data_IF_488242904122
#
_entry.id   IF_488242904122
#
_cell.length_a   1.000
_cell.length_b   1.000
_cell.length_c   1.000
_cell.angle_alpha   90.00
_cell.angle_beta   90.00
_cell.angle_gamma   90.00
#
_symmetry.space_group_name_H-M   'P 1'
#
loop_
_entity.id
_entity.type
_entity.pdbx_description
1 polymer ?
#
# COMPACT_ATOMS: atom_id res chain seq x y z
N UNK A 1 -6.89 -13.08 38.71
CA UNK A 1 -7.16 -13.86 37.40
C UNK A 1 -7.20 -12.79 36.48
N UNK A 2 -7.20 -11.97 35.67
CA UNK A 2 -7.35 -11.38 34.28
C UNK A 2 -6.86 -11.88 33.34
N UNK A 3 -7.12 -12.92 32.86
CA UNK A 3 -6.77 -13.43 31.61
C UNK A 3 -7.01 -14.48 30.54
N UNK A 4 -8.24 -14.39 30.17
CA UNK A 4 -9.04 -14.52 28.82
C UNK A 4 -10.26 -13.77 28.20
N UNK A 5 -10.67 -13.04 28.82
CA UNK A 5 -11.63 -12.42 28.00
C UNK A 5 -11.57 -10.77 26.95
N UNK A 6 -10.20 -10.61 27.46
CA UNK A 6 -9.43 -9.38 26.54
C UNK A 6 -8.55 -10.36 24.95
N UNK A 7 -8.70 -11.09 24.72
CA UNK A 7 -8.40 -11.92 23.51
C UNK A 7 -9.28 -12.26 22.56
N UNK A 8 -10.40 -11.79 22.53
CA UNK A 8 -11.65 -11.63 21.70
C UNK A 8 -12.20 -11.09 20.93
N UNK A 9 -11.03 -9.56 21.22
CA UNK A 9 -11.83 -8.98 19.71
C UNK A 9 -10.68 -7.91 19.19
N UNK A 10 -9.51 -9.05 18.70
CA UNK A 10 -8.60 -8.58 17.55
C UNK A 10 -8.64 -9.59 16.46
N UNK A 11 -9.54 -9.25 15.31
CA UNK A 11 -10.09 -10.07 14.68
C UNK A 11 -9.02 -10.88 14.13
N UNK A 12 -8.88 -11.52 12.99
CA UNK A 12 -7.95 -12.68 12.52
C UNK A 12 -7.74 -11.83 10.99
N UNK A 13 -8.94 -11.23 10.86
CA UNK A 13 -8.59 -10.19 9.42
C UNK A 13 -8.92 -8.51 9.71
N UNK A 14 -8.98 -7.74 9.10
CA UNK A 14 -8.94 -6.43 8.95
C UNK A 14 -8.67 -6.10 8.13
N UNK A 15 -9.34 -4.45 7.41
CA UNK A 15 -9.02 -3.76 6.65
C UNK A 15 -8.43 -2.53 7.03
N UNK A 16 -7.57 -2.11 5.81
CA UNK A 16 -6.69 -1.02 6.42
C UNK A 16 -7.48 0.21 5.15
N UNK A 17 -7.55 1.22 5.40
CA UNK A 17 -8.19 2.09 4.40
C UNK A 17 -7.40 3.51 4.65
N UNK A 18 -6.41 4.00 3.59
CA UNK A 18 -5.37 5.21 3.73
C UNK A 18 -5.69 6.22 2.47
N UNK A 19 -5.73 7.60 2.69
CA UNK A 19 -6.48 8.96 1.73
C UNK A 19 -4.86 9.04 1.96
N UNK A 20 -4.32 9.05 0.61
CA UNK A 20 -3.00 9.80 0.45
C UNK A 20 -3.26 10.99 -0.78
N UNK A 21 -2.70 12.07 0.01
CA UNK A 21 -2.86 13.30 -0.94
C UNK A 21 -1.25 14.19 -1.66
N UNK A 22 -1.42 14.46 -2.76
CA UNK A 22 -0.19 14.90 -2.85
C UNK A 22 0.70 13.90 -4.33
N UNK A 23 -0.35 12.93 -4.66
CA UNK A 23 0.41 11.44 -5.19
C UNK A 23 1.29 11.96 -6.21
N UNK A 24 0.62 13.20 -6.79
CA UNK A 24 1.58 13.52 -8.22
C UNK A 24 3.49 13.89 -7.98
N UNK A 25 3.43 13.84 -6.29
CA UNK A 25 4.59 14.79 -5.48
C UNK A 25 5.27 13.64 -5.07
N UNK A 26 5.13 12.12 -5.19
CA UNK A 26 6.08 10.91 -4.77
C UNK A 26 6.86 10.90 -5.44
N UNK A 27 7.86 10.76 -4.67
CA UNK A 27 9.46 10.33 -4.75
C UNK A 27 9.52 8.61 -4.63
N UNK A 28 11.32 8.22 -4.99
CA UNK A 28 11.20 7.15 -4.42
C UNK A 28 11.37 6.82 -2.55
N UNK A 29 11.12 8.09 -1.80
CA UNK A 29 10.88 8.11 -0.46
C UNK A 29 9.01 7.76 -0.32
N UNK A 30 9.19 6.51 0.43
CA UNK A 30 8.48 5.97 0.92
C UNK A 30 7.40 6.60 1.93
N UNK A 31 6.41 6.92 1.78
CA UNK A 31 5.36 7.57 2.72
C UNK A 31 4.26 6.41 3.44
N UNK A 32 4.10 6.53 4.46
CA UNK A 32 3.36 5.65 5.07
C UNK A 32 1.54 6.16 5.87
N UNK A 33 0.58 5.34 5.47
CA UNK A 33 -0.35 5.24 6.18
C UNK A 33 0.13 4.98 7.63
N UNK A 34 -0.81 5.83 8.57
CA UNK A 34 -0.91 5.60 9.89
C UNK A 34 -1.53 4.09 10.48
N UNK A 35 -0.46 3.77 11.16
CA UNK A 35 -0.60 1.97 11.54
C UNK A 35 -2.40 1.42 11.99
N UNK A 36 -1.99 0.30 12.27
CA UNK A 36 -3.47 -0.57 12.08
C UNK A 36 -3.31 -1.91 12.66
N UNK A 37 -3.83 -1.85 13.84
CA UNK A 37 -3.66 -3.36 14.79
C UNK A 37 -4.45 -4.38 13.92
N UNK A 38 -3.73 -5.39 13.98
CA UNK A 38 -4.11 -6.46 12.90
C UNK A 38 -4.15 -7.98 13.42
N UNK A 39 -4.58 -8.54 14.09
CA UNK A 39 -4.01 -9.74 14.53
C UNK A 39 -2.92 -9.80 15.52
N UNK A 40 -2.52 -8.30 16.32
CA UNK A 40 -2.07 -7.91 17.55
C UNK A 40 -0.75 -7.51 16.47
N UNK A 41 -0.59 -7.26 15.84
CA UNK A 41 0.37 -6.72 14.73
C UNK A 41 0.07 -5.54 13.93
N UNK A 42 1.00 -4.18 14.18
CA UNK A 42 0.71 -2.92 13.33
C UNK A 42 0.61 -3.42 11.82
N UNK A 43 -0.01 -2.89 11.32
CA UNK A 43 0.27 -2.66 9.79
C UNK A 43 0.07 -1.53 9.14
N UNK A 44 0.96 -1.21 7.74
CA UNK A 44 0.43 0.44 7.32
C UNK A 44 0.46 -0.33 5.86
N UNK A 45 -0.15 0.59 5.68
CA UNK A 45 -0.06 0.88 3.33
C UNK A 45 1.14 1.57 3.46
N UNK A 46 2.24 1.22 2.55
CA UNK A 46 3.20 1.92 2.32
C UNK A 46 3.38 2.07 0.48
N UNK A 47 3.23 3.47 0.34
CA UNK A 47 3.45 3.88 -0.85
C UNK A 47 4.52 4.82 -1.27
N UNK A 48 5.47 4.64 -2.57
CA UNK A 48 6.17 5.60 -3.27
C UNK A 48 6.04 5.89 -4.75
N UNK A 49 6.88 6.10 -5.03
CA UNK A 49 7.00 6.31 -6.93
C UNK A 49 8.40 5.87 -7.44
N UNK A 50 8.44 5.31 -8.19
CA UNK A 50 9.80 4.39 -8.68
C UNK A 50 9.28 4.88 -10.66
N UNK A 51 10.59 5.68 -10.58
CA UNK A 51 10.94 6.49 -11.88
C UNK A 51 11.46 4.86 -12.65
N UNK A 52 11.38 4.71 -13.73
CA UNK A 52 11.92 3.78 -14.65
C UNK A 52 12.46 4.19 -16.27
N UNK A 53 13.76 4.33 -16.60
CA UNK A 53 13.85 4.38 -17.82
C UNK A 53 13.27 3.60 -18.90
N UNK A 54 12.87 4.20 -19.67
CA UNK A 54 12.27 3.69 -21.33
C UNK A 54 13.35 4.48 -21.84
N UNK A 55 13.17 3.49 -23.06
CA UNK A 55 13.87 3.95 -24.26
C UNK A 55 14.18 5.12 -25.06
N UNK A 56 12.99 6.08 -25.19
CA UNK A 56 12.92 7.19 -25.05
C UNK A 56 11.98 8.25 -23.97
N UNK A 57 11.46 8.12 -23.16
CA UNK A 57 11.17 8.59 -21.66
C UNK A 57 10.92 8.13 -20.47
N UNK A 58 10.87 8.42 -19.39
CA UNK A 58 11.31 8.14 -18.37
C UNK A 58 9.52 7.85 -17.88
N UNK A 59 8.80 6.49 -17.52
CA UNK A 59 7.70 5.91 -16.75
C UNK A 59 7.95 6.15 -15.17
N UNK A 60 7.17 6.50 -14.92
CA UNK A 60 6.69 6.84 -13.02
C UNK A 60 6.09 5.80 -13.15
N UNK A 61 5.96 4.81 -11.79
CA UNK A 61 4.95 3.77 -11.39
C UNK A 61 4.50 4.45 -9.90
N UNK A 62 3.50 4.45 -9.19
CA UNK A 62 3.14 3.93 -8.72
C UNK A 62 3.35 2.45 -8.01
N UNK A 63 3.93 2.40 -6.65
CA UNK A 63 4.60 0.98 -5.99
C UNK A 63 3.16 1.37 -4.68
N UNK A 64 2.94 0.39 -4.30
CA UNK A 64 2.16 0.27 -3.22
C UNK A 64 2.34 -1.45 -2.09
N UNK A 65 2.52 -1.03 -1.46
CA UNK A 65 2.82 -2.66 -0.40
C UNK A 65 1.88 -2.29 0.67
N UNK A 66 1.65 -3.60 1.31
CA UNK A 66 1.21 -3.84 2.90
C UNK A 66 2.96 -3.60 3.45
N UNK A 67 2.61 -3.35 4.60
CA UNK A 67 4.08 -3.58 5.60
C UNK A 67 3.73 -3.78 6.76
N UNK A 68 4.55 -4.58 7.81
CA UNK A 68 4.45 -5.05 8.85
C UNK A 68 5.60 -3.83 9.73
N UNK A 69 4.74 -3.04 10.80
CA UNK A 69 5.74 -2.94 11.37
C UNK A 69 5.91 -3.56 12.72
N UNK A 70 7.27 -2.98 13.02
CA UNK A 70 8.11 -3.80 14.17
C UNK A 70 7.79 -5.20 14.01
N UNK A 71 8.38 -5.95 12.99
CA UNK A 71 8.41 -7.49 12.56
C UNK A 71 9.34 -8.21 13.24
N UNK A 72 8.76 -9.08 14.79
CA UNK A 72 9.29 -9.83 15.54
C UNK A 72 9.87 -10.60 14.91
N UNK A 73 10.53 -11.80 15.43
CA UNK A 73 11.56 -13.15 14.99
C UNK A 73 10.38 -14.38 14.56
N UNK A 74 9.13 -13.93 14.77
CA UNK A 74 7.79 -14.96 14.57
C UNK A 74 7.78 -14.70 13.05
N UNK A 75 7.49 -16.11 12.09
CA UNK A 75 6.98 -15.60 10.47
C UNK A 75 5.81 -15.77 10.04
N UNK A 76 4.61 -14.81 9.88
CA UNK A 76 3.28 -15.20 9.46
C UNK A 76 3.11 -15.24 8.60
N UNK A 77 2.25 -16.05 7.76
CA UNK A 77 1.58 -16.17 6.60
C UNK A 77 0.17 -15.30 6.59
N UNK A 78 0.39 -14.17 5.60
CA UNK A 78 -0.61 -13.25 5.34
C UNK A 78 -1.37 -13.48 4.10
N UNK A 79 -2.80 -13.59 4.14
CA UNK A 79 -3.36 -13.20 2.47
C UNK A 79 -3.92 -11.79 2.79
N UNK A 80 -3.81 -11.32 1.82
CA UNK A 80 -3.96 -9.88 1.31
C UNK A 80 -4.55 -9.59 0.10
N UNK A 81 -5.64 -8.71 0.29
CA UNK A 81 -5.60 -7.64 -1.15
C UNK A 81 -5.59 -5.70 -1.16
N UNK A 82 -4.82 -5.45 -1.92
CA UNK A 82 -4.71 -4.16 -2.19
C UNK A 82 -5.80 -3.90 -3.69
N UNK A 83 -6.12 -3.17 -3.15
CA UNK A 83 -7.28 -2.31 -4.10
C UNK A 83 -7.10 -0.78 -4.08
N UNK A 84 -6.90 -0.06 -5.28
CA UNK A 84 -6.82 1.57 -5.30
C UNK A 84 -8.72 1.70 -5.90
N UNK A 85 -9.41 2.61 -5.12
CA UNK A 85 -10.33 2.58 -5.01
C UNK A 85 -10.46 3.90 -5.48
N UNK A 86 -11.45 4.80 -6.42
CA UNK A 86 -11.88 6.02 -7.37
C UNK A 86 -12.81 6.36 -5.79
N UNK A 87 -12.87 8.04 -6.31
CA UNK A 87 -13.92 8.90 -5.65
C UNK A 87 -15.35 8.24 -5.89
N UNK A 88 -15.22 7.53 -6.69
CA UNK A 88 -16.87 7.28 -6.76
C UNK A 88 -17.14 5.67 -6.60
N UNK A 89 -15.84 5.12 -5.55
CA UNK A 89 -16.15 4.33 -4.45
C UNK A 89 -16.19 2.76 -5.78
N UNK A 90 -15.57 2.85 -6.65
CA UNK A 90 -15.46 2.12 -7.60
C UNK A 90 -14.11 1.59 -7.72
N UNK A 91 -13.53 0.18 -7.46
CA UNK A 91 -11.89 0.26 -7.34
C UNK A 91 -11.76 -0.16 -8.97
N UNK A 92 -10.51 -0.40 -9.37
CA UNK A 92 -10.21 -0.34 -10.63
C UNK A 92 -8.95 -1.35 -10.95
N UNK A 93 -7.90 -1.50 -9.86
CA UNK A 93 -6.92 -2.46 -9.42
C UNK A 93 -7.09 -3.18 -8.22
N UNK A 94 -7.36 -4.35 -7.96
CA UNK A 94 -7.08 -5.23 -7.39
C UNK A 94 -5.65 -6.20 -7.24
N UNK A 95 -4.83 -6.39 -6.29
CA UNK A 95 -3.93 -7.44 -6.29
C UNK A 95 -3.57 -8.17 -5.24
N UNK A 96 -4.22 -9.39 -5.25
CA UNK A 96 -4.04 -10.34 -3.90
C UNK A 96 -2.88 -11.34 -4.44
N UNK A 97 -2.15 -11.57 -3.09
CA UNK A 97 -0.82 -11.88 -2.42
C UNK A 97 -1.75 -12.93 -1.39
N UNK A 98 -0.76 -14.22 -1.00
CA UNK A 98 -0.01 -14.47 0.18
C UNK A 98 1.04 -14.31 0.15
N UNK A 99 1.72 -13.99 1.10
CA UNK A 99 2.91 -13.46 1.84
C UNK A 99 3.23 -14.00 3.02
N UNK A 100 5.00 -14.02 3.38
CA UNK A 100 4.80 -14.29 4.56
C UNK A 100 5.62 -13.30 5.05
N UNK A 101 5.43 -12.98 6.16
CA UNK A 101 5.81 -11.38 6.57
C UNK A 101 6.75 -11.86 7.84
N UNK A 102 8.42 -12.20 7.76
CA UNK A 102 9.09 -12.06 9.05
C UNK A 102 10.42 -10.35 9.15
N UNK A 103 10.93 -10.85 9.90
CA UNK A 103 12.60 -9.34 10.06
C UNK A 103 12.84 -9.09 9.03
N UNK A 104 12.97 -9.76 7.99
CA UNK A 104 13.57 -9.69 6.44
C UNK A 104 12.49 -9.41 5.39
N UNK A 105 11.48 -9.66 5.76
CA UNK A 105 10.38 -9.73 4.73
C UNK A 105 9.28 -8.80 5.21
N UNK A 106 9.44 -7.97 5.41
CA UNK A 106 8.20 -6.92 6.43
C UNK A 106 7.62 -5.97 5.11
N UNK A 107 7.78 -6.31 4.36
CA UNK A 107 6.92 -5.69 3.22
C UNK A 107 6.60 -6.42 1.73
N UNK A 108 5.40 -6.48 1.20
CA UNK A 108 4.91 -6.89 0.12
C UNK A 108 4.03 -6.54 -0.41
N UNK A 109 4.06 -6.63 -1.98
CA UNK A 109 3.41 -6.01 -2.72
C UNK A 109 3.57 -5.82 -4.23
N UNK A 110 3.14 -4.42 -5.00
CA UNK A 110 3.67 -4.36 -6.87
C UNK A 110 4.75 -3.36 -6.57
N UNK A 111 5.41 -2.97 -7.30
CA UNK A 111 6.67 -2.10 -7.76
C UNK A 111 5.90 -1.40 -8.93
N UNK A 112 5.32 -1.68 -9.60
CA UNK A 112 4.29 -1.42 -10.84
C UNK A 112 3.06 -1.22 -10.60
N UNK A 113 2.57 -1.12 -9.60
CA UNK A 113 0.77 -1.28 -9.63
C UNK A 113 0.21 -0.25 -10.29
N UNK A 114 0.38 1.18 -10.73
CA UNK A 114 -0.25 2.02 -11.32
C UNK A 114 1.21 2.70 -11.98
N UNK A 115 0.77 3.01 -13.63
CA UNK A 115 1.48 3.80 -14.38
C UNK A 115 1.34 4.82 -13.75
N UNK A 116 2.10 6.19 -13.54
CA UNK A 116 1.43 7.41 -13.60
C UNK A 116 1.20 8.00 -15.24
N UNK A 117 0.11 8.78 -15.51
CA UNK A 117 0.52 9.18 -16.83
C UNK A 117 1.51 9.66 -17.48
N UNK A 118 2.01 9.44 -18.57
CA UNK A 118 2.91 10.50 -18.95
C UNK A 118 2.83 11.71 -19.61
N UNK A 119 2.96 12.88 -18.76
CA UNK A 119 3.34 13.66 -19.14
C UNK A 119 3.92 14.24 -20.65
N UNK A 120 4.41 13.65 -22.00
CA UNK A 120 5.04 14.00 -22.57
C UNK A 120 3.94 14.65 -24.19
N UNK A 121 4.43 15.77 -24.39
CA UNK A 121 3.86 16.55 -25.41
C UNK A 121 2.31 16.61 -25.34
N UNK A 122 2.24 18.34 -25.06
CA UNK A 122 1.02 19.06 -25.19
C UNK A 122 -0.52 19.15 -24.18
N UNK A 123 -0.22 19.48 -23.13
CA UNK A 123 -1.88 20.34 -22.71
C UNK A 123 -2.40 19.50 -22.15
N UNK A 124 -2.57 18.57 -20.99
CA UNK A 124 -3.58 18.25 -20.11
C UNK A 124 -2.86 17.90 -18.93
N UNK A 125 -2.96 19.10 -17.93
CA UNK A 125 -2.83 18.70 -16.39
C UNK A 125 -4.01 18.19 -15.91
N UNK A 126 -4.23 16.59 -15.94
CA UNK A 126 -5.21 16.06 -15.43
C UNK A 126 -5.12 16.20 -13.86
N UNK A 127 -5.49 17.00 -12.94
CA UNK A 127 -5.74 17.30 -11.99
C UNK A 127 -5.80 15.77 -11.01
N UNK A 128 -4.99 14.67 -10.63
CA UNK A 128 -5.45 13.66 -9.68
C UNK A 128 -5.63 13.74 -8.18
N UNK A 129 -6.96 14.05 -8.15
CA UNK A 129 -7.50 14.46 -6.94
C UNK A 129 -6.95 13.35 -6.03
N UNK A 130 -8.07 12.96 -4.93
CA UNK A 130 -7.26 12.44 -3.72
C UNK A 130 -8.04 11.27 -3.79
N UNK A 131 -6.83 10.15 -3.65
CA UNK A 131 -7.00 8.62 -3.84
C UNK A 131 -7.49 7.92 -2.11
N UNK A 132 -7.94 7.39 -2.25
CA UNK A 132 -8.38 5.98 -0.77
C UNK A 132 -7.67 4.89 -1.46
N UNK A 133 -6.99 4.48 -0.87
CA UNK A 133 -6.05 2.85 -0.90
C UNK A 133 -7.06 2.16 0.32
#
# INVERSE_FOLDING_TARGET
MRSMLERILIGDSGVLCARFTQISKLSDAKVRSPPVTVAGKEWVISIFARSTPHINCTAKYLCVFLELMNAGNQRQKVSFTIKLIRENGRANIDERANAYFDASHTLWGDTYYMAFPVSFCHHSMVDFGTWVV
#
